data_IF_845837620597
#
_entry.id   IF_845837620597
#
_cell.length_a   1.000
_cell.length_b   1.000
_cell.length_c   1.000
_cell.angle_alpha   90.00
_cell.angle_beta   90.00
_cell.angle_gamma   90.00
#
_symmetry.space_group_name_H-M   'P 1'
#
loop_
_entity.id
_entity.type
_entity.pdbx_description
1 polymer ?
#
# COMPACT_ATOMS: atom_id res chain seq x y z
N UNK A 1 8.71 9.26 4.87
CA UNK A 1 9.34 8.05 6.01
C UNK A 1 8.23 7.44 6.22
N UNK A 2 7.84 6.49 6.54
CA UNK A 2 7.00 5.39 7.49
C UNK A 2 7.38 5.28 8.79
N UNK A 3 5.77 5.76 9.80
CA UNK A 3 6.07 6.25 10.97
C UNK A 3 4.71 5.32 11.69
N UNK A 4 4.84 4.37 12.47
CA UNK A 4 3.63 3.51 12.69
C UNK A 4 3.48 4.08 14.07
N UNK A 5 2.06 3.90 14.39
CA UNK A 5 1.34 4.04 16.04
C UNK A 5 0.62 3.16 16.13
N UNK A 6 0.98 2.98 17.46
CA UNK A 6 -0.50 1.89 17.99
C UNK A 6 -0.46 2.12 19.00
N UNK A 7 -1.12 0.91 19.71
CA UNK A 7 -1.59 0.82 21.09
C UNK A 7 -0.11 0.01 21.85
N UNK A 8 0.47 -0.64 20.94
CA UNK A 8 1.62 -1.28 21.71
C UNK A 8 1.78 -2.75 22.33
N UNK A 9 2.34 -4.09 21.96
CA UNK A 9 1.98 -5.10 23.23
C UNK A 9 1.91 -4.83 24.39
N UNK A 10 3.21 -3.89 24.81
CA UNK A 10 3.65 -3.28 25.91
C UNK A 10 3.55 -1.68 25.99
N UNK A 11 3.50 -1.40 27.24
CA UNK A 11 3.86 0.00 27.89
C UNK A 11 5.13 0.59 27.16
N UNK A 12 5.97 0.29 26.88
CA UNK A 12 7.25 0.26 26.32
C UNK A 12 7.22 0.91 24.77
N UNK A 13 6.52 -0.40 24.02
CA UNK A 13 5.60 -0.23 22.49
C UNK A 13 4.71 0.95 22.40
N UNK A 14 4.03 0.60 23.94
CA UNK A 14 2.92 1.93 23.49
C UNK A 14 3.01 3.42 22.76
N UNK A 15 2.12 4.00 21.82
CA UNK A 15 2.61 5.21 21.70
C UNK A 15 2.34 6.12 22.58
N UNK A 16 3.47 6.87 22.63
CA UNK A 16 3.72 7.91 23.77
C UNK A 16 4.15 9.70 22.76
N UNK A 17 3.54 10.72 23.21
CA UNK A 17 3.31 11.52 22.67
C UNK A 17 4.29 12.27 23.03
N UNK A 18 5.45 11.94 24.39
CA UNK A 18 6.67 12.56 24.23
C UNK A 18 7.46 12.40 23.18
N UNK A 19 8.10 10.85 23.46
CA UNK A 19 8.32 9.72 22.28
C UNK A 19 8.57 10.42 20.74
N UNK A 20 6.83 10.47 20.83
CA UNK A 20 6.60 10.93 19.18
C UNK A 20 7.05 12.06 18.56
N UNK A 21 7.11 13.06 19.35
CA UNK A 21 6.99 14.31 19.54
C UNK A 21 9.08 14.49 19.10
N UNK A 22 9.97 13.75 19.92
CA UNK A 22 11.44 13.60 19.89
C UNK A 22 11.61 13.29 17.94
N UNK A 23 10.41 11.62 17.84
CA UNK A 23 10.82 11.20 16.41
C UNK A 23 10.52 11.93 15.31
N UNK A 24 9.47 12.40 15.50
CA UNK A 24 8.79 13.75 14.71
C UNK A 24 10.28 14.45 14.02
N UNK A 25 10.37 15.26 15.34
CA UNK A 25 11.48 15.94 14.99
C UNK A 25 12.91 16.01 14.71
N UNK A 26 13.50 14.17 14.64
CA UNK A 26 14.44 13.85 14.58
C UNK A 26 14.31 13.26 12.91
N UNK A 27 12.76 12.69 12.56
CA UNK A 27 12.46 12.76 11.06
C UNK A 27 12.53 14.24 10.30
N UNK A 28 12.23 15.11 10.83
CA UNK A 28 12.42 16.43 9.92
C UNK A 28 13.91 17.25 9.93
N UNK A 29 14.27 17.08 11.28
CA UNK A 29 16.00 17.51 11.61
C UNK A 29 17.50 16.60 11.48
N UNK A 30 17.12 15.96 11.16
CA UNK A 30 18.33 14.67 11.61
C UNK A 30 18.29 14.01 10.27
N UNK A 31 17.26 13.50 9.89
CA UNK A 31 16.78 12.77 8.80
C UNK A 31 16.24 13.57 7.54
N UNK A 32 16.49 14.92 7.50
CA UNK A 32 15.65 15.74 6.62
C UNK A 32 14.37 15.21 5.84
N UNK A 33 13.91 14.33 6.27
CA UNK A 33 12.39 14.01 5.41
C UNK A 33 11.71 14.99 5.28
N UNK A 34 10.92 15.24 3.80
CA UNK A 34 9.88 16.51 3.34
C UNK A 34 8.61 15.89 3.48
N UNK A 35 8.57 14.56 3.87
CA UNK A 35 6.96 13.30 4.05
C UNK A 35 7.47 12.45 5.19
N UNK A 36 6.33 12.35 6.08
CA UNK A 36 5.93 11.34 6.73
C UNK A 36 4.64 10.58 5.84
N UNK A 37 4.66 9.64 5.78
CA UNK A 37 3.07 8.45 6.04
C UNK A 37 3.35 7.93 7.64
N UNK A 38 1.86 8.46 8.75
CA UNK A 38 0.97 8.44 9.16
C UNK A 38 0.40 7.09 9.46
N UNK A 39 0.83 6.01 9.97
CA UNK A 39 -0.02 4.59 9.99
C UNK A 39 -0.12 4.02 11.28
N UNK A 40 -1.34 3.20 10.89
CA UNK A 40 -1.99 2.57 12.25
C UNK A 40 -3.09 2.95 12.97
N UNK A 41 -3.56 2.25 14.00
CA UNK A 41 -4.86 2.67 14.29
C UNK A 41 -4.68 3.74 15.99
N UNK A 42 -5.88 3.93 16.24
CA UNK A 42 -6.24 4.70 17.11
C UNK A 42 -6.57 6.09 16.70
N UNK A 43 -7.60 6.86 16.47
CA UNK A 43 -7.57 8.20 16.11
C UNK A 43 -7.07 9.36 16.38
N UNK A 44 -6.82 9.20 17.85
CA UNK A 44 -6.45 10.24 18.76
C UNK A 44 -4.63 10.07 18.45
N UNK A 45 -4.11 8.32 18.28
CA UNK A 45 -2.65 8.81 18.22
C UNK A 45 -2.57 9.44 16.66
N UNK A 46 -3.06 8.68 15.44
CA UNK A 46 -2.81 8.60 14.32
C UNK A 46 -2.80 11.01 13.89
N UNK A 47 -3.88 11.34 14.59
CA UNK A 47 -4.15 12.62 14.42
C UNK A 47 -2.90 13.66 15.31
N UNK A 48 -2.83 13.13 16.40
CA UNK A 48 -1.51 13.91 17.42
C UNK A 48 -0.60 13.81 16.44
N UNK A 49 -0.01 12.73 15.77
CA UNK A 49 1.14 12.79 14.91
C UNK A 49 1.23 13.41 13.71
N UNK A 50 0.13 13.43 12.95
CA UNK A 50 -0.48 14.05 12.21
C UNK A 50 -0.16 15.54 12.23
N UNK A 51 -0.59 16.23 13.02
CA UNK A 51 -0.72 17.72 13.77
C UNK A 51 0.99 17.77 13.73
N UNK A 52 1.30 16.96 14.70
CA UNK A 52 2.87 17.16 14.79
C UNK A 52 3.71 17.34 13.62
N UNK A 53 3.54 16.76 12.77
CA UNK A 53 4.28 16.42 11.41
C UNK A 53 3.70 17.96 10.93
N UNK A 54 2.39 17.90 10.62
CA UNK A 54 2.34 18.95 9.79
C UNK A 54 2.84 20.29 10.25
N UNK A 55 2.78 20.95 11.98
CA UNK A 55 3.96 21.92 12.38
C UNK A 55 4.95 21.78 11.83
N UNK A 56 5.44 20.72 11.39
CA UNK A 56 7.48 21.02 11.16
C UNK A 56 7.36 21.07 9.78
N UNK A 57 6.00 21.45 8.59
CA UNK A 57 6.51 21.64 7.64
C UNK A 57 6.76 20.32 6.74
N UNK A 58 5.95 19.22 7.02
CA UNK A 58 6.28 17.52 6.48
C UNK A 58 4.81 17.69 5.76
N UNK A 59 5.60 17.06 4.90
CA UNK A 59 4.27 16.55 4.07
C UNK A 59 3.15 15.33 4.77
N UNK A 60 2.47 15.46 4.84
CA UNK A 60 1.97 14.08 5.71
C UNK A 60 0.93 13.19 4.70
N UNK A 61 1.25 11.89 4.62
CA UNK A 61 0.57 10.97 4.46
C UNK A 61 -0.41 9.97 5.51
N UNK A 62 -1.35 10.38 5.76
CA UNK A 62 -2.74 10.07 7.12
C UNK A 62 -3.09 8.60 6.24
N UNK A 63 -2.37 7.51 7.34
CA UNK A 63 -3.31 6.38 6.79
C UNK A 63 -3.68 5.26 7.77
N UNK A 64 -5.14 5.40 8.28
CA UNK A 64 -5.33 5.13 8.98
C UNK A 64 -5.43 3.22 8.94
N UNK A 65 -5.05 2.34 9.61
CA UNK A 65 -4.96 0.86 9.61
C UNK A 65 -5.74 0.02 11.11
N UNK A 66 -6.78 0.59 10.79
CA UNK A 66 -7.55 -0.26 11.81
C UNK A 66 -8.18 -1.59 11.32
N UNK A 67 -7.01 -2.68 12.11
CA UNK A 67 -7.35 -3.99 11.37
C UNK A 67 -8.34 -4.61 12.41
N UNK A 68 -9.16 -5.45 12.79
CA UNK A 68 -9.50 -6.62 12.95
C UNK A 68 -10.96 -6.07 14.11
N UNK A 69 -11.42 -5.44 13.87
CA UNK A 69 -12.58 -4.85 14.50
C UNK A 69 -13.66 -4.73 13.67
N UNK A 70 -15.31 -4.07 13.94
CA UNK A 70 -16.67 -4.25 13.33
C UNK A 70 -16.03 -3.53 11.68
N UNK A 71 -17.07 -3.38 11.08
CA UNK A 71 -16.81 -2.55 9.59
C UNK A 71 -17.46 -1.65 10.18
N UNK A 72 -18.18 -1.10 11.03
CA UNK A 72 -19.00 0.03 11.47
C UNK A 72 -17.47 0.87 11.73
N UNK A 73 -16.93 0.24 12.48
CA UNK A 73 -15.70 1.34 13.52
C UNK A 73 -14.74 1.44 12.43
N UNK A 74 -14.27 0.63 11.98
CA UNK A 74 -13.31 0.80 10.52
C UNK A 74 -13.74 1.95 10.03
N UNK A 75 -15.01 1.94 9.60
CA UNK A 75 -15.07 3.14 8.37
C UNK A 75 -15.90 4.26 9.70
N UNK A 76 -15.87 4.30 10.85
CA UNK A 76 -15.83 5.62 11.65
C UNK A 76 -14.47 6.09 11.66
N UNK A 77 -13.64 4.83 12.00
CA UNK A 77 -12.11 5.44 12.44
C UNK A 77 -11.80 5.93 11.21
N UNK A 78 -11.63 5.89 9.39
CA UNK A 78 -11.61 6.00 8.18
C UNK A 78 -12.38 7.71 8.36
N UNK A 79 -13.73 7.63 8.50
CA UNK A 79 -14.12 9.32 8.57
C UNK A 79 -13.74 10.12 9.48
N UNK A 80 -12.67 9.60 10.89
CA UNK A 80 -12.45 10.85 11.75
C UNK A 80 -11.33 11.15 11.24
N UNK A 81 -10.09 10.55 10.87
CA UNK A 81 -9.52 10.66 10.18
C UNK A 81 -8.92 11.63 9.18
N UNK A 82 -9.92 11.15 8.24
CA UNK A 82 -10.46 11.69 6.94
C UNK A 82 -10.67 13.63 7.07
N UNK A 83 -12.08 13.79 8.29
CA UNK A 83 -12.36 14.95 8.86
C UNK A 83 -11.29 15.55 9.36
N UNK A 84 -10.46 15.11 10.29
CA UNK A 84 -9.02 15.63 10.76
C UNK A 84 -8.02 16.33 9.02
N UNK A 85 -7.37 15.26 8.72
CA UNK A 85 -6.84 15.69 7.68
C UNK A 85 -7.53 16.82 6.77
N UNK A 86 -8.74 16.64 6.10
CA UNK A 86 -9.64 17.71 6.05
C UNK A 86 -9.11 19.00 6.58
N UNK A 87 -9.14 18.89 7.83
CA UNK A 87 -9.14 20.34 9.14
C UNK A 87 -7.76 20.88 9.07
N UNK A 88 -6.89 19.99 8.87
CA UNK A 88 -5.64 20.02 8.46
C UNK A 88 -4.86 20.97 7.19
N UNK A 89 -5.89 20.38 6.03
CA UNK A 89 -4.99 20.97 4.81
C UNK A 89 -6.79 22.33 4.47
N UNK A 90 -7.28 22.47 5.29
CA UNK A 90 -8.11 24.12 5.31
C UNK A 90 -7.20 24.95 6.24
N UNK A 91 -6.08 24.48 7.18
CA UNK A 91 -5.50 25.48 7.65
C UNK A 91 -4.29 25.57 7.12
N UNK A 92 -4.02 24.90 6.20
CA UNK A 92 -2.64 24.81 5.23
C UNK A 92 -1.66 23.68 5.01
N UNK A 93 -1.77 22.86 5.85
CA UNK A 93 -0.77 21.48 5.78
C UNK A 93 -1.33 21.22 4.53
N UNK A 94 -0.19 20.73 4.36
CA UNK A 94 0.43 19.84 3.10
C UNK A 94 -0.12 18.01 3.86
N UNK A 95 -1.50 17.70 3.45
CA UNK A 95 -1.68 16.51 3.24
C UNK A 95 -2.99 15.56 2.61
N UNK A 96 -2.53 14.77 2.66
CA UNK A 96 -2.60 13.44 2.07
C UNK A 96 -3.61 12.45 2.95
N UNK A 97 -4.37 11.89 2.29
CA UNK A 97 -5.55 10.78 3.33
C UNK A 97 -5.48 9.48 2.32
N UNK A 98 -4.45 8.55 2.64
CA UNK A 98 -4.85 7.08 2.31
C UNK A 98 -5.72 6.37 2.77
N UNK A 99 -6.85 5.41 2.61
CA UNK A 99 -7.79 4.65 2.31
C UNK A 99 -7.61 3.26 1.46
N UNK A 100 -7.68 2.03 2.28
CA UNK A 100 -7.80 0.74 1.82
C UNK A 100 -6.29 0.11 1.44
N UNK A 101 -5.07 0.17 2.41
CA UNK A 101 -4.42 -0.66 2.62
C UNK A 101 -5.23 -2.14 2.98
N UNK A 102 -5.29 -2.69 1.90
CA UNK A 102 -5.44 -4.35 2.70
C UNK A 102 -6.56 -4.69 3.22
N UNK A 103 -7.85 -4.29 2.99
CA UNK A 103 -9.34 -4.48 3.17
C UNK A 103 -9.54 -6.13 3.45
N UNK A 104 -9.32 -6.54 2.46
CA UNK A 104 -9.16 -7.86 2.41
C UNK A 104 -9.21 -8.75 3.72
N UNK A 105 -8.14 -8.23 3.84
CA UNK A 105 -7.14 -9.15 5.57
C UNK A 105 -7.54 -8.64 6.61
N UNK A 106 -7.75 -6.90 6.62
CA UNK A 106 -7.85 -6.54 8.21
C UNK A 106 -9.42 -6.32 8.36
N UNK A 107 -10.75 -6.20 7.30
CA UNK A 107 -11.92 -5.80 7.49
C UNK A 107 -12.54 -7.12 7.77
N UNK A 108 -12.99 -7.87 8.93
CA UNK A 108 -13.34 -8.83 9.29
C UNK A 108 -14.76 -8.97 8.57
N UNK A 109 -15.14 -10.42 7.78
CA UNK A 109 -16.42 -10.57 7.29
C UNK A 109 -15.74 -10.94 5.52
N UNK A 110 -14.91 -10.30 5.15
CA UNK A 110 -14.74 -10.64 4.30
C UNK A 110 -14.12 -11.62 3.63
N UNK A 111 -12.75 -11.92 4.19
CA UNK A 111 -12.25 -13.57 4.37
C UNK A 111 -12.50 -14.13 5.45
N UNK A 112 -13.21 -15.58 5.17
CA UNK A 112 -13.36 -15.78 6.74
C UNK A 112 -12.01 -16.20 7.80
N UNK A 113 -12.46 -15.84 8.94
CA UNK A 113 -11.47 -15.33 10.09
C UNK A 113 -11.51 -14.39 11.37
N UNK A 114 -11.68 -14.68 12.17
CA UNK A 114 -11.48 -13.96 13.30
C UNK A 114 -10.58 -12.91 13.12
N UNK A 115 -9.35 -13.19 13.07
CA UNK A 115 -8.18 -12.34 13.15
C UNK A 115 -7.52 -12.59 11.63
N UNK A 116 -6.51 -11.62 11.46
CA UNK A 116 -5.62 -11.70 10.14
C UNK A 116 -5.00 -12.48 9.93
N UNK A 117 -4.13 -13.21 11.42
CA UNK A 117 -3.90 -14.49 10.78
C UNK A 117 -4.75 -15.78 10.53
N UNK A 118 -6.06 -16.12 10.82
CA UNK A 118 -6.84 -17.08 10.41
C UNK A 118 -7.32 -16.62 8.92
N UNK A 119 -7.67 -15.31 8.58
CA UNK A 119 -7.85 -14.78 7.62
C UNK A 119 -6.87 -15.28 6.19
N UNK A 120 -5.53 -15.44 6.52
CA UNK A 120 -4.35 -15.63 5.80
C UNK A 120 -3.94 -16.83 5.68
N UNK A 121 -4.54 -17.69 7.00
CA UNK A 121 -4.52 -19.49 6.59
C UNK A 121 -5.72 -19.96 5.98
N UNK A 122 -7.09 -19.14 6.13
CA UNK A 122 -7.81 -19.44 5.19
C UNK A 122 -8.10 -19.11 3.82
N UNK A 123 -6.95 -18.25 3.63
CA UNK A 123 -6.56 -18.09 2.04
C UNK A 123 -5.74 -18.97 1.48
N UNK A 124 -4.60 -19.24 2.61
CA UNK A 124 -3.52 -20.97 1.51
C UNK A 124 -4.36 -22.08 1.89
N UNK A 125 -5.09 -22.35 2.89
CA UNK A 125 -5.54 -23.42 2.83
C UNK A 125 -6.81 -23.93 1.58
N UNK A 126 -7.49 -22.71 0.86
CA UNK A 126 -8.63 -23.07 0.04
C UNK A 126 -9.87 -22.74 0.69
N UNK A 127 -9.69 -22.80 1.99
CA UNK A 127 -10.85 -22.73 2.55
C UNK A 127 -12.10 -21.83 2.37
N UNK A 128 -11.19 -20.46 1.73
CA UNK A 128 -11.97 -18.93 1.58
C UNK A 128 -12.77 -19.52 0.34
N UNK A 129 -14.02 -19.19 0.01
CA UNK A 129 -14.23 -19.28 -1.91
C UNK A 129 -14.24 -17.92 -2.28
N UNK A 130 -13.44 -17.83 -3.39
CA UNK A 130 -13.00 -16.80 -3.91
C UNK A 130 -14.32 -15.94 -4.89
N UNK A 131 -15.58 -16.49 -5.18
CA UNK A 131 -16.11 -15.71 -5.37
C UNK A 131 -17.16 -15.03 -4.33
N UNK A 132 -17.16 -16.04 -3.23
CA UNK A 132 -18.04 -15.12 -1.83
C UNK A 132 -16.55 -13.70 -1.52
N UNK A 133 -15.61 -14.31 -1.09
CA UNK A 133 -14.47 -13.23 -1.05
C UNK A 133 -14.64 -12.06 -2.15
N UNK A 134 -14.75 -12.26 -2.79
CA UNK A 134 -14.91 -10.88 -4.40
C UNK A 134 -16.26 -10.30 -4.06
N UNK A 135 -17.62 -11.08 -3.69
CA UNK A 135 -18.69 -10.46 -3.59
C UNK A 135 -19.07 -9.70 -2.25
N UNK A 136 -18.01 -10.07 -1.08
CA UNK A 136 -18.08 -9.40 0.62
C UNK A 136 -17.49 -8.45 0.05
N UNK A 137 -15.95 -8.18 -0.32
CA UNK A 137 -14.82 -7.22 -0.52
C UNK A 137 -15.61 -6.33 -1.53
N UNK A 138 -16.56 -6.69 -2.78
CA UNK A 138 -17.25 -5.61 -3.65
C UNK A 138 -18.57 -5.14 -2.83
N UNK A 139 -19.20 -5.69 -1.96
CA UNK A 139 -20.20 -5.30 -0.94
C UNK A 139 -19.68 -3.80 0.32
N UNK A 140 -18.63 -4.21 0.67
CA UNK A 140 -17.89 -3.34 1.46
C UNK A 140 -16.67 -2.34 0.62
N UNK A 141 -16.33 -2.60 -0.45
CA UNK A 141 -15.34 -1.71 -1.18
C UNK A 141 -16.29 -1.87 -2.92
N UNK A 142 -17.46 -1.19 -2.78
CA UNK A 142 -18.14 -0.74 -3.89
C UNK A 142 -18.02 0.19 -4.61
N UNK A 143 -16.65 0.93 -4.10
CA UNK A 143 -16.57 2.20 -4.71
C UNK A 143 -14.77 1.97 -4.62
N UNK A 144 -14.15 0.85 -4.71
CA UNK A 144 -12.88 0.68 -5.19
C UNK A 144 -11.54 -0.43 -5.47
N UNK A 145 -11.60 -1.05 -6.71
CA UNK A 145 -11.52 -2.77 -7.15
C UNK A 145 -9.77 -2.68 -7.39
N UNK A 146 -9.43 -3.97 -7.13
CA UNK A 146 -7.69 -4.58 -7.61
C UNK A 146 -7.44 -5.81 -6.50
N UNK A 147 -6.72 -6.75 -7.01
CA UNK A 147 -5.98 -8.11 -5.95
C UNK A 147 -5.32 -8.74 -7.19
N UNK A 148 -4.08 -8.10 -7.57
CA UNK A 148 -3.01 -8.75 -8.69
C UNK A 148 -1.95 -9.64 -8.11
N UNK A 149 -1.48 -10.11 -7.00
CA UNK A 149 -0.79 -11.14 -5.81
C UNK A 149 -1.89 -12.30 -6.09
N UNK A 150 -2.75 -12.31 -5.93
CA UNK A 150 -3.78 -13.82 -6.62
C UNK A 150 -3.09 -14.67 -7.24
N UNK A 151 -2.59 -14.12 -8.47
CA UNK A 151 -2.04 -15.39 -9.25
C UNK A 151 -0.67 -15.83 -9.17
N UNK A 152 -0.11 -15.83 -7.63
CA UNK A 152 1.00 -16.48 -7.02
C UNK A 152 0.56 -17.40 -6.43
N UNK A 153 1.10 -18.76 -6.65
CA UNK A 153 0.97 -20.05 -5.79
C UNK A 153 2.25 -20.56 -4.68
N UNK A 154 1.56 -20.00 -3.42
CA UNK A 154 2.40 -19.84 -2.08
C UNK A 154 2.52 -21.03 -1.77
N UNK A 155 2.10 -21.89 -1.86
CA UNK A 155 1.58 -23.00 -1.40
C UNK A 155 2.96 -24.17 -1.80
N UNK A 156 3.68 -23.59 -3.04
CA UNK A 156 4.69 -23.80 -3.34
C UNK A 156 6.02 -23.31 -3.10
N UNK A 157 7.15 -24.13 -3.23
CA UNK A 157 8.86 -23.65 -2.98
C UNK A 157 9.46 -24.63 -4.08
N UNK A 158 9.74 -23.49 -4.99
CA UNK A 158 9.14 -22.24 -4.89
C UNK A 158 8.34 -21.49 -5.25
N UNK A 159 7.68 -20.72 -4.56
CA UNK A 159 6.40 -20.09 -5.07
C UNK A 159 5.95 -19.95 -7.23
N UNK A 160 5.03 -20.70 -7.45
CA UNK A 160 5.12 -20.13 -8.71
C UNK A 160 3.55 -19.57 -9.31
N UNK A 161 3.68 -18.84 -10.81
CA UNK A 161 2.51 -17.88 -11.42
C UNK A 161 1.58 -19.57 -11.68
N UNK A 162 0.17 -19.26 -10.84
CA UNK A 162 -1.14 -19.66 -11.69
C UNK A 162 -1.18 -19.29 -13.12
N UNK A 163 -1.16 -20.42 -13.73
CA UNK A 163 -2.00 -20.53 -15.13
C UNK A 163 -0.56 -19.81 -15.94
N UNK A 164 -1.44 -19.37 -17.41
CA UNK A 164 -0.62 -19.39 -18.65
C UNK A 164 -0.54 -18.06 -18.96
N UNK A 165 -0.11 -16.65 -17.62
CA UNK A 165 -0.02 -15.49 -17.54
C UNK A 165 1.01 -15.09 -18.39
N UNK A 166 0.96 -14.35 -19.44
CA UNK A 166 1.94 -13.87 -20.26
C UNK A 166 2.31 -12.24 -20.30
N UNK A 167 3.44 -12.04 -19.47
CA UNK A 167 4.01 -11.03 -18.87
C UNK A 167 3.86 -9.81 -20.87
N UNK A 168 3.39 -8.89 -19.99
CA UNK A 168 3.26 -7.66 -21.21
C UNK A 168 3.41 -6.47 -20.50
N UNK A 169 4.40 -5.71 -20.23
CA UNK A 169 5.27 -4.62 -19.62
C UNK A 169 4.26 -3.29 -20.58
N UNK A 170 3.85 -3.55 -21.70
CA UNK A 170 2.92 -2.53 -22.56
C UNK A 170 1.70 -2.68 -21.90
N UNK A 171 1.19 -3.47 -22.16
CA UNK A 171 -0.21 -3.68 -21.40
C UNK A 171 -0.65 -2.47 -19.89
N UNK A 172 0.66 -2.88 -19.05
CA UNK A 172 0.83 -2.12 -18.03
C UNK A 172 1.05 -0.78 -18.18
N UNK A 173 1.71 -0.39 -19.02
CA UNK A 173 2.05 0.64 -19.28
C UNK A 173 0.89 1.66 -20.15
N UNK A 174 -0.05 1.44 -21.43
CA UNK A 174 -1.03 1.76 -21.81
C UNK A 174 -2.36 1.76 -20.43
N UNK A 175 -2.33 0.56 -19.61
CA UNK A 175 -3.38 0.76 -18.64
C UNK A 175 -3.38 2.24 -18.04
N UNK A 176 -2.04 2.40 -17.13
CA UNK A 176 -1.79 3.25 -16.37
C UNK A 176 -1.91 4.78 -17.25
N UNK A 177 -1.54 4.87 -18.43
CA UNK A 177 -1.82 6.29 -19.17
C UNK A 177 -3.48 6.23 -19.23
N UNK A 178 -3.57 5.14 -19.80
CA UNK A 178 -5.38 5.44 -20.21
C UNK A 178 -6.04 6.20 -18.94
N UNK A 179 -5.68 5.51 -17.15
CA UNK A 179 -6.14 5.88 -16.61
C UNK A 179 -5.98 7.55 -15.69
N UNK A 180 -4.23 7.67 -16.01
CA UNK A 180 -3.69 9.16 -16.09
C UNK A 180 -4.69 9.96 -16.88
N UNK A 181 -5.26 9.59 -18.23
CA UNK A 181 -5.69 10.80 -18.91
C UNK A 181 -7.15 10.99 -18.62
N UNK A 182 -7.55 9.69 -17.59
CA UNK A 182 -9.26 9.90 -17.74
C UNK A 182 -8.95 11.00 -15.93
N UNK A 183 -7.96 11.28 -15.03
CA UNK A 183 -8.07 11.28 -14.00
C UNK A 183 -7.83 13.01 -14.24
N UNK A 184 -6.86 13.05 -15.16
CA UNK A 184 -6.00 14.67 -15.75
C UNK A 184 -7.95 15.47 -16.47
N UNK A 185 -8.72 14.98 -16.96
CA UNK A 185 -10.19 15.14 -17.93
C UNK A 185 -11.03 15.62 -16.49
N UNK A 186 -10.95 14.52 -15.48
CA UNK A 186 -11.55 14.86 -14.21
C UNK A 186 -11.07 16.28 -13.16
N UNK A 187 -9.90 16.73 -13.56
CA UNK A 187 -9.14 17.95 -12.84
C UNK A 187 -8.75 17.49 -11.73
N UNK A 188 -8.54 16.41 -11.24
CA UNK A 188 -7.83 15.54 -10.02
C UNK A 188 -6.87 16.43 -9.53
N UNK A 189 -6.41 17.02 -8.36
CA UNK A 189 -5.39 17.48 -7.87
C UNK A 189 -4.21 16.51 -7.90
N UNK A 190 -4.05 15.42 -8.03
CA UNK A 190 -3.16 14.16 -7.50
C UNK A 190 -3.81 12.96 -7.88
N UNK A 191 -2.60 12.36 -9.00
CA UNK A 191 -3.03 10.81 -8.63
C UNK A 191 -1.58 10.04 -8.90
N UNK A 192 -1.49 8.92 -7.94
CA UNK A 192 -0.09 8.62 -7.68
C UNK A 192 -0.40 6.58 -8.53
N UNK A 193 0.51 6.57 -9.21
CA UNK A 193 0.45 4.94 -9.44
C UNK A 193 1.26 4.14 -8.35
N UNK A 194 0.61 3.33 -7.78
CA UNK A 194 0.98 2.07 -6.91
C UNK A 194 1.54 1.35 -8.12
N UNK A 195 2.56 0.29 -7.79
CA UNK A 195 3.81 0.89 -6.92
C UNK A 195 4.84 0.93 -7.90
N UNK A 196 6.11 1.60 -6.87
CA UNK A 196 7.41 2.04 -7.66
C UNK A 196 8.38 0.34 -7.38
N UNK A 197 8.31 -0.47 -6.38
CA UNK A 197 8.85 -1.59 -6.84
C UNK A 197 8.24 -2.38 -5.43
N UNK A 198 8.32 -3.92 -5.72
CA UNK A 198 8.31 -5.26 -5.22
C UNK A 198 9.26 -5.97 -5.26
N UNK A 199 10.32 -5.90 -4.02
CA UNK A 199 11.63 -5.79 -4.23
C UNK A 199 11.32 -8.10 -4.24
N UNK A 200 10.53 -8.41 -3.08
CA UNK A 200 10.31 -9.96 -2.97
C UNK A 200 9.78 -10.43 -4.13
N UNK A 201 9.05 -9.88 -5.15
CA UNK A 201 8.48 -10.56 -6.74
C UNK A 201 9.80 -10.09 -7.68
N UNK A 202 11.04 -10.87 -7.38
CA UNK A 202 12.06 -10.77 -8.61
C UNK A 202 11.53 -11.25 -10.27
N UNK A 203 12.23 -10.71 -11.29
CA UNK A 203 12.59 -10.63 -12.21
C UNK A 203 13.13 -11.82 -12.42
N UNK A 204 12.20 -13.19 -13.16
CA UNK A 204 13.23 -13.86 -14.11
C UNK A 204 12.74 -14.15 -15.32
N UNK A 205 14.09 -13.48 -16.05
CA UNK A 205 13.45 -13.47 -17.73
C UNK A 205 14.18 -15.33 -17.98
N UNK A 206 13.23 -15.87 -18.91
CA UNK A 206 12.81 -17.05 -19.28
C UNK A 206 12.70 -18.13 -18.50
N UNK A 207 12.13 -17.87 -17.38
CA UNK A 207 11.59 -18.41 -16.34
C UNK A 207 9.94 -17.67 -15.59
N UNK A 208 8.78 -18.22 -17.03
CA UNK A 208 7.83 -17.48 -16.48
C UNK A 208 7.41 -17.72 -15.43
N UNK A 209 7.58 -19.25 -15.31
CA UNK A 209 6.76 -19.92 -13.92
C UNK A 209 7.21 -19.32 -12.40
N UNK A 210 8.53 -18.78 -12.49
CA UNK A 210 8.58 -18.26 -11.08
C UNK A 210 9.05 -16.64 -11.27
N UNK A 211 8.54 -16.04 -12.28
CA UNK A 211 8.70 -14.93 -12.52
C UNK A 211 7.68 -13.84 -11.61
N UNK A 212 8.06 -13.96 -10.56
CA UNK A 212 6.64 -13.29 -9.64
C UNK A 212 6.58 -11.78 -10.29
N UNK A 213 7.29 -10.86 -10.88
CA UNK A 213 7.49 -9.32 -11.40
C UNK A 213 5.67 -9.69 -12.22
N UNK A 214 5.52 -10.69 -12.31
CA UNK A 214 4.54 -10.90 -13.23
C UNK A 214 3.17 -10.59 -12.70
N UNK A 215 3.16 -10.94 -11.16
CA UNK A 215 1.95 -10.71 -10.41
C UNK A 215 2.49 -9.29 -9.70
N UNK A 216 3.43 -8.54 -9.72
CA UNK A 216 3.66 -7.22 -8.82
C UNK A 216 2.84 -6.04 -9.67
N UNK A 217 2.36 -5.36 -8.77
CA UNK A 217 1.80 -3.75 -9.69
C UNK A 217 3.25 -2.56 -9.84
N UNK A 218 4.55 -2.86 -9.87
CA UNK A 218 5.31 -2.54 -9.85
C UNK A 218 6.02 -1.88 -11.03
N UNK A 219 5.64 -0.64 -11.27
CA UNK A 219 6.78 -0.04 -12.38
C UNK A 219 8.29 -0.29 -12.52
N UNK A 220 8.90 -0.83 -11.48
CA UNK A 220 10.28 -1.45 -11.82
C UNK A 220 10.18 -3.08 -11.39
N UNK A 221 11.20 -3.28 -11.88
CA UNK A 221 11.18 -5.21 -11.63
C UNK A 221 12.76 -5.54 -11.45
N UNK A 222 12.58 -5.86 -9.86
CA UNK A 222 13.46 -6.55 -9.23
C UNK A 222 14.33 -7.38 -9.95
N UNK A 223 15.84 -7.24 -10.11
CA UNK A 223 16.26 -8.41 -10.63
C UNK A 223 17.75 -8.78 -10.05
N UNK A 224 18.20 -10.44 -9.50
CA UNK A 224 18.91 -10.90 -8.73
C UNK A 224 20.08 -11.05 -10.24
N UNK A 225 21.55 -11.13 -8.94
CA UNK A 225 22.34 -11.88 -9.82
C UNK A 225 22.27 -13.04 -10.16
N UNK A 226 22.23 -13.44 -9.14
CA UNK A 226 21.85 -15.30 -8.93
C UNK A 226 20.54 -15.55 -8.30
N UNK A 227 19.64 -15.81 -9.32
CA UNK A 227 18.10 -15.59 -8.97
C UNK A 227 17.74 -16.44 -8.26
N UNK A 228 18.80 -17.72 -7.96
CA UNK A 228 18.43 -19.05 -6.92
C UNK A 228 19.01 -19.29 -5.82
N UNK A 229 19.97 -18.04 -5.84
CA UNK A 229 20.62 -17.78 -4.19
C UNK A 229 20.16 -16.74 -3.43
N UNK A 230 19.43 -16.97 -2.31
CA UNK A 230 18.03 -16.12 -1.25
C UNK A 230 19.48 -14.95 -0.70
N UNK A 231 20.74 -15.03 -1.04
CA UNK A 231 21.50 -14.22 -0.45
C UNK A 231 21.74 -13.15 -1.57
N UNK A 232 21.31 -13.58 -2.41
CA UNK A 232 22.05 -12.55 -4.02
C UNK A 232 21.88 -11.14 -3.77
N UNK A 233 22.82 -10.09 -4.24
CA UNK A 233 22.22 -9.22 -4.51
C UNK A 233 21.71 -8.70 -5.66
N UNK A 234 21.09 -7.78 -5.63
CA UNK A 234 19.90 -7.51 -6.69
C UNK A 234 19.86 -5.75 -7.01
N UNK A 235 19.72 -5.49 -7.97
CA UNK A 235 19.02 -4.12 -8.29
C UNK A 235 17.48 -4.41 -9.32
N UNK A 236 17.23 -3.14 -9.59
CA UNK A 236 16.20 -2.87 -10.14
C UNK A 236 16.57 -2.18 -11.71
N UNK A 237 14.97 -2.54 -12.28
CA UNK A 237 15.07 -1.79 -13.51
C UNK A 237 14.27 -1.40 -14.03
N UNK A 238 14.11 0.33 -14.57
CA UNK A 238 12.59 0.25 -15.51
C UNK A 238 11.52 -0.71 -16.20
N UNK A 239 10.68 -0.48 -16.08
CA UNK A 239 9.50 -1.38 -17.09
C UNK A 239 8.94 -0.25 -17.61
N UNK A 240 8.57 -0.63 -18.90
CA UNK A 240 7.63 0.23 -19.89
C UNK A 240 7.21 1.19 -19.35
N UNK A 241 5.92 0.86 -18.25
CA UNK A 241 5.31 2.06 -17.29
C UNK A 241 6.08 2.98 -16.63
N UNK A 242 7.19 2.40 -16.04
CA UNK A 242 7.99 4.00 -15.47
C UNK A 242 8.50 4.88 -16.56
N UNK A 243 8.69 4.40 -17.91
CA UNK A 243 8.94 5.27 -18.99
C UNK A 243 7.71 5.92 -19.54
N UNK A 244 6.57 5.63 -19.56
CA UNK A 244 5.36 6.04 -19.80
C UNK A 244 4.92 7.34 -18.97
N UNK A 245 4.86 6.62 -17.62
CA UNK A 245 4.86 7.48 -16.58
C UNK A 245 5.66 9.18 -16.47
N UNK A 246 6.97 8.66 -16.44
CA UNK A 246 8.29 9.58 -16.23
C UNK A 246 7.85 10.80 -17.81
N UNK A 247 7.51 10.46 -18.95
CA UNK A 247 7.11 11.13 -20.14
C UNK A 247 5.83 12.01 -20.00
N UNK A 248 4.94 11.05 -18.81
CA UNK A 248 3.79 12.52 -18.90
C UNK A 248 4.00 13.21 -17.65
N UNK A 249 4.87 12.70 -16.66
CA UNK A 249 4.90 13.75 -15.56
C UNK A 249 5.99 14.63 -16.00
N UNK A 250 6.84 14.30 -17.06
CA UNK A 250 7.30 15.79 -17.61
C UNK A 250 6.97 16.59 -18.40
N UNK A 251 5.23 16.39 -19.03
CA UNK A 251 5.33 17.67 -19.84
C UNK A 251 3.94 17.91 -19.02
N UNK A 252 3.93 17.98 -17.60
CA UNK A 252 2.80 18.30 -16.76
C UNK A 252 3.23 19.68 -15.75
N UNK A 253 4.35 19.30 -16.02
CA UNK A 253 5.53 20.74 -15.25
C UNK A 253 5.27 22.29 -16.34
#
# INVERSE_FOLDING_TARGET
VVYTVGAGETPGTAWDPARMRADVRAIRRDLHANTVDVTGDGVERLTATAAEAAERDLHVWLQPTLGDAPQRDILEHLAECGRFAERLRGQGASVELSVGCEFWLFVPGIVPGETVLERIENLQNGTADPEQVQRRLNAFTGQAGGMGWSVVDYDKDPPEIKGNLVRSEHTQAAYLTDLLSVFESMGLYAAMAFEFLTADAPHRPGDPLHDLDMASYAITKPVKDRPDDPASPWHWEPKEAFHALSHRYARTC
#
